data_IF_020987798845
#
_entry.id   IF_020987798845
#
_cell.length_a   1.000
_cell.length_b   1.000
_cell.length_c   1.000
_cell.angle_alpha   90.00
_cell.angle_beta   90.00
_cell.angle_gamma   90.00
#
_symmetry.space_group_name_H-M   'P 1'
#
loop_
_entity.id
_entity.type
_entity.pdbx_description
1 polymer ?
#
# COMPACT_ATOMS: atom_id res chain seq x y z
N UNK A 1 -23.49 5.33 11.56
CA UNK A 1 -22.21 5.69 10.63
C UNK A 1 -20.96 5.81 11.20
N UNK A 2 -20.55 6.89 12.41
CA UNK A 2 -19.55 6.90 12.36
C UNK A 2 -18.67 5.19 12.90
N UNK A 3 -19.38 5.31 13.92
CA UNK A 3 -19.06 3.73 14.81
C UNK A 3 -18.67 2.53 13.53
N UNK A 4 -19.17 2.81 11.95
CA UNK A 4 -19.36 1.87 11.25
C UNK A 4 -18.16 1.85 10.13
N UNK A 5 -17.71 3.32 10.02
CA UNK A 5 -16.63 3.69 9.29
C UNK A 5 -15.49 3.43 10.07
N UNK A 6 -15.25 3.46 11.75
CA UNK A 6 -14.09 3.00 12.47
C UNK A 6 -13.50 1.43 12.21
N UNK A 7 -15.11 0.62 12.26
CA UNK A 7 -14.80 -0.87 11.76
C UNK A 7 -13.90 -0.95 10.40
N UNK A 8 -14.55 -0.39 9.62
CA UNK A 8 -14.20 -0.40 8.32
C UNK A 8 -12.73 0.00 8.03
N UNK A 9 -12.38 1.14 8.87
CA UNK A 9 -10.70 1.37 8.98
C UNK A 9 -9.95 0.25 9.42
N UNK A 10 -10.79 0.06 10.85
CA UNK A 10 -10.18 -1.30 11.51
C UNK A 10 -9.74 -2.64 10.20
N UNK A 11 -10.76 -3.15 9.83
CA UNK A 11 -10.83 -4.22 8.88
C UNK A 11 -9.66 -4.03 7.77
N UNK A 12 -9.72 -2.39 6.95
CA UNK A 12 -8.39 -2.55 6.40
C UNK A 12 -7.34 -2.72 6.54
N UNK A 13 -7.06 -2.15 8.34
CA UNK A 13 -5.62 -1.89 8.77
C UNK A 13 -5.57 -3.43 9.08
N UNK A 14 -6.50 -4.38 9.29
CA UNK A 14 -5.84 -6.02 9.69
C UNK A 14 -5.61 -6.33 8.24
N UNK A 15 -6.13 -5.93 7.42
CA UNK A 15 -5.56 -6.36 6.21
C UNK A 15 -3.80 -6.34 5.72
N UNK A 16 -3.39 -5.22 5.85
CA UNK A 16 -2.06 -4.62 5.92
C UNK A 16 -0.63 -5.33 6.73
N UNK A 17 -1.68 -6.37 7.69
CA UNK A 17 -0.79 -7.06 8.55
C UNK A 17 -0.05 -6.54 9.76
N UNK A 18 0.59 -6.99 10.56
CA UNK A 18 1.30 -6.73 11.67
C UNK A 18 2.14 -5.31 11.32
N UNK A 19 1.98 -3.95 11.75
CA UNK A 19 3.08 -3.12 12.08
C UNK A 19 4.49 -3.75 12.18
N UNK A 20 5.42 -2.87 11.99
CA UNK A 20 6.43 -2.83 12.48
C UNK A 20 6.56 -2.37 14.11
N UNK A 21 7.06 -3.40 14.81
CA UNK A 21 7.38 -2.90 16.47
C UNK A 21 7.38 -1.68 16.79
N UNK A 22 6.82 -0.36 16.96
CA UNK A 22 7.26 0.34 17.89
C UNK A 22 7.39 0.03 19.47
N UNK A 23 8.43 0.31 19.58
CA UNK A 23 9.44 -0.69 21.33
C UNK A 23 8.83 0.79 21.89
N UNK A 24 7.93 -0.18 22.79
CA UNK A 24 6.99 1.19 23.96
C UNK A 24 8.06 1.26 25.30
N UNK A 25 9.55 0.18 25.27
CA UNK A 25 10.35 0.55 26.33
C UNK A 25 11.77 1.01 26.10
N UNK A 26 12.69 1.25 26.95
CA UNK A 26 14.31 1.72 26.76
C UNK A 26 14.75 1.01 25.63
N UNK A 27 15.18 1.45 24.81
CA UNK A 27 16.03 1.61 23.48
C UNK A 27 17.15 0.79 23.87
N UNK A 28 17.69 -0.59 23.52
CA UNK A 28 18.39 -1.85 23.35
C UNK A 28 19.36 -1.17 22.35
N UNK A 29 20.85 -1.10 23.31
CA UNK A 29 21.65 -0.76 21.46
C UNK A 29 21.31 -1.88 20.54
N UNK A 30 21.08 -2.96 20.06
CA UNK A 30 20.73 -3.79 19.68
C UNK A 30 19.42 -3.00 18.83
N UNK A 31 18.40 -2.41 18.88
CA UNK A 31 17.06 -1.86 18.54
C UNK A 31 17.92 -0.53 18.40
N UNK A 32 18.93 0.28 18.66
CA UNK A 32 19.49 1.36 18.67
C UNK A 32 20.05 1.42 17.08
N UNK A 33 21.04 0.10 16.85
CA UNK A 33 21.43 -0.37 15.48
C UNK A 33 20.79 -0.56 14.62
N UNK A 34 19.43 -1.17 14.96
CA UNK A 34 18.89 -1.36 13.92
C UNK A 34 17.54 0.12 13.71
N UNK A 35 17.30 0.89 14.38
CA UNK A 35 17.25 1.53 14.52
C UNK A 35 17.88 2.60 13.31
N UNK A 36 19.04 2.67 13.53
CA UNK A 36 20.22 3.30 12.73
C UNK A 36 20.30 2.94 11.36
N UNK A 37 20.06 1.53 11.61
CA UNK A 37 20.32 0.80 9.53
C UNK A 37 18.84 0.66 8.95
N UNK A 38 17.47 0.83 10.00
CA UNK A 38 16.11 1.69 8.91
C UNK A 38 16.16 2.78 8.87
N UNK A 39 16.56 3.74 9.41
CA UNK A 39 16.48 5.13 9.93
C UNK A 39 17.55 6.11 9.32
N UNK A 40 18.85 4.93 9.09
CA UNK A 40 19.90 5.99 8.06
C UNK A 40 20.61 5.83 6.47
N UNK A 41 19.19 5.50 5.97
CA UNK A 41 19.23 5.82 4.43
C UNK A 41 17.65 5.66 3.54
N UNK A 42 17.85 3.76 3.22
CA UNK A 42 17.23 3.59 2.32
C UNK A 42 15.70 2.91 3.26
N UNK A 43 16.16 2.32 4.38
CA UNK A 43 14.80 1.47 4.62
C UNK A 43 13.55 2.28 5.48
N UNK A 44 14.19 4.07 5.97
CA UNK A 44 13.74 5.03 6.02
C UNK A 44 12.64 5.13 4.69
N UNK A 45 12.87 5.46 3.53
CA UNK A 45 12.28 5.94 2.52
C UNK A 45 11.31 4.47 2.02
N UNK A 46 11.77 3.21 2.47
CA UNK A 46 10.74 2.33 2.27
C UNK A 46 9.67 2.56 3.20
N UNK A 47 9.78 3.02 3.86
CA UNK A 47 8.99 2.60 5.07
C UNK A 47 7.95 3.87 4.56
N UNK A 48 8.55 4.97 4.61
CA UNK A 48 7.59 5.85 4.08
C UNK A 48 6.61 5.86 3.22
N UNK A 49 7.28 4.86 2.13
CA UNK A 49 6.49 4.62 0.90
C UNK A 49 5.82 3.52 1.02
N UNK A 50 5.70 2.41 2.33
CA UNK A 50 4.63 1.87 2.16
C UNK A 50 3.67 2.49 3.39
N UNK A 51 3.89 3.44 3.89
CA UNK A 51 2.94 4.24 4.38
C UNK A 51 1.91 5.14 3.49
N UNK A 52 2.34 5.99 2.60
CA UNK A 52 1.55 6.33 1.75
C UNK A 52 1.05 5.38 0.80
N UNK A 53 1.46 4.14 0.61
CA UNK A 53 0.79 2.83 -0.38
C UNK A 53 -0.25 2.36 1.06
N UNK A 54 0.15 2.39 2.21
CA UNK A 54 -1.42 2.05 3.15
C UNK A 54 -2.78 3.19 2.95
N UNK A 55 -2.01 4.57 3.16
CA UNK A 55 -2.80 5.61 3.03
C UNK A 55 -3.89 5.71 1.85
N UNK A 56 -3.21 5.13 0.47
CA UNK A 56 -4.08 5.33 -0.85
C UNK A 56 -4.71 4.56 -0.94
N UNK A 57 -4.43 3.22 0.00
CA UNK A 57 -5.68 1.94 -0.31
C UNK A 57 -6.65 2.20 0.53
N UNK A 58 -6.37 2.51 1.83
CA UNK A 58 -7.40 2.83 3.15
C UNK A 58 -8.57 3.81 2.50
N UNK A 59 -7.45 5.18 1.70
CA UNK A 59 -8.80 6.05 1.14
C UNK A 59 -9.16 5.08 0.36
N UNK A 60 -9.19 4.85 -0.95
CA UNK A 60 -9.72 4.43 -1.77
C UNK A 60 -11.08 3.48 -1.61
N UNK A 61 -10.70 2.42 -0.83
CA UNK A 61 -11.77 1.43 -0.42
C UNK A 61 -12.14 1.80 0.79
N UNK A 62 -12.24 3.02 1.81
CA UNK A 62 -13.10 3.68 2.25
C UNK A 62 -14.41 4.37 1.46
N UNK A 63 -13.76 5.07 0.47
CA UNK A 63 -14.41 5.89 -0.29
C UNK A 63 -15.42 5.40 -1.40
N UNK A 64 -15.12 4.24 -1.66
CA UNK A 64 -15.68 2.97 -2.68
C UNK A 64 -16.73 1.91 -1.67
N UNK A 65 -16.48 2.21 -0.55
CA UNK A 65 -17.40 1.41 0.89
C UNK A 65 -18.53 2.86 0.81
N UNK A 66 -18.44 3.75 0.87
CA UNK A 66 -19.29 4.89 1.34
C UNK A 66 -19.67 5.47 0.01
N UNK A 67 -19.09 5.20 -0.72
CA UNK A 67 -20.27 5.34 -2.48
C UNK A 67 -21.13 4.45 -2.46
N UNK A 68 -20.88 3.39 -1.92
CA UNK A 68 -21.93 1.78 -2.26
C UNK A 68 -21.37 1.23 -3.70
N UNK A 69 -19.92 1.36 -3.83
CA UNK A 69 -19.36 0.47 -5.11
C UNK A 69 -19.38 -1.19 -4.42
N UNK A 70 -18.40 -0.90 -3.70
CA UNK A 70 -18.01 -2.33 -2.73
C UNK A 70 -18.49 -2.38 -1.23
N UNK A 71 -19.05 -3.51 -1.19
CA UNK A 71 -19.55 -3.47 0.55
C UNK A 71 -18.17 -4.02 1.29
N UNK A 72 -18.57 -3.94 3.01
CA UNK A 72 -17.77 -4.05 3.85
C UNK A 72 -17.15 -5.69 4.22
N UNK A 73 -18.09 -6.60 3.40
CA UNK A 73 -17.79 -7.42 3.32
C UNK A 73 -16.89 -8.16 2.14
N UNK A 74 -16.59 -7.39 1.24
CA UNK A 74 -15.65 -7.43 0.12
C UNK A 74 -14.23 -6.83 0.71
N UNK A 75 -14.34 -6.08 1.71
CA UNK A 75 -12.97 -5.20 2.10
C UNK A 75 -12.13 -6.37 3.04
N UNK A 76 -13.33 -7.35 3.67
CA UNK A 76 -12.65 -8.41 4.85
C UNK A 76 -12.52 -9.46 4.17
N UNK A 77 -12.62 -9.74 2.78
CA UNK A 77 -12.08 -10.62 2.28
C UNK A 77 -10.74 -10.39 1.40
N UNK A 78 -9.75 -9.35 1.61
CA UNK A 78 -8.88 -8.78 1.29
C UNK A 78 -8.11 -8.99 2.50
N UNK A 79 -8.33 -9.38 3.96
CA UNK A 79 -7.69 -9.64 5.31
C UNK A 79 -6.55 -10.64 4.16
N UNK A 80 -5.18 -9.95 5.38
CA UNK A 80 -4.32 -11.52 4.83
C UNK A 80 -3.68 -11.26 3.42
N UNK A 81 -4.13 -10.74 2.48
CA UNK A 81 -4.15 -10.58 0.68
C UNK A 81 -3.09 -9.45 0.83
N UNK A 82 -2.68 -8.22 1.69
CA UNK A 82 -2.16 -6.81 1.49
C UNK A 82 -0.94 -7.23 2.40
N UNK A 83 -0.65 -8.25 2.88
CA UNK A 83 0.54 -8.50 4.19
C UNK A 83 1.87 -7.78 3.64
N UNK A 84 2.23 -8.26 2.73
CA UNK A 84 3.44 -7.61 1.89
C UNK A 84 3.51 -6.10 1.36
N UNK A 85 4.80 -5.51 1.25
CA UNK A 85 4.92 -3.96 0.74
C UNK A 85 4.69 -4.01 -0.48
N UNK A 86 4.98 -5.15 -1.11
CA UNK A 86 5.13 -4.81 -2.60
C UNK A 86 3.32 -4.88 -3.14
N UNK A 87 2.69 -6.47 -2.23
CA UNK A 87 1.74 -6.65 -2.72
C UNK A 87 0.90 -5.16 -2.62
N UNK A 88 0.87 -4.44 -1.59
CA UNK A 88 0.46 -2.78 -1.44
C UNK A 88 0.87 -1.75 -1.98
N UNK A 89 2.08 -2.06 -2.76
CA UNK A 89 2.41 -1.16 -4.02
C UNK A 89 1.96 -1.28 -5.23
N UNK A 90 1.62 -2.40 -5.38
CA UNK A 90 0.99 -2.39 -6.57
C UNK A 90 -0.73 -2.36 -6.27
N UNK A 91 -0.71 -2.77 -5.19
CA UNK A 91 -2.64 -1.98 -5.28
C UNK A 91 -2.84 -0.84 -5.35
N UNK A 92 -1.92 -0.36 -4.69
CA UNK A 92 -2.03 1.43 -4.63
C UNK A 92 -1.71 2.31 -5.82
N UNK A 93 -1.11 1.24 -6.83
CA UNK A 93 -0.38 2.09 -8.52
C UNK A 93 -1.65 1.68 -8.77
N UNK A 94 -2.83 0.27 -8.44
CA UNK A 94 -3.89 -0.15 -9.83
C UNK A 94 -4.86 1.19 -9.38
N UNK A 95 -5.12 1.40 -8.12
CA UNK A 95 -5.75 2.12 -7.52
C UNK A 95 -5.95 3.80 -7.91
N UNK A 96 -4.77 3.63 -7.81
CA UNK A 96 -4.13 5.58 -8.51
C UNK A 96 -4.34 5.36 -9.86
N UNK A 97 -5.14 4.41 -10.69
CA UNK A 97 -4.44 4.46 -12.17
C UNK A 97 -5.79 4.23 -12.41
N UNK A 98 -6.95 3.33 -12.04
CA UNK A 98 -8.33 3.24 -11.57
C UNK A 98 -9.29 4.30 -10.95
N UNK A 99 -10.31 4.43 -11.73
CA UNK A 99 -11.80 5.23 -10.57
C UNK A 99 -12.31 4.52 -9.49
N UNK A 100 -12.40 4.94 -8.76
CA UNK A 100 -13.45 4.34 -7.57
C UNK A 100 -14.45 3.73 -7.95
N UNK A 101 -15.29 3.97 -9.02
CA UNK A 101 -16.39 3.28 -9.44
C UNK A 101 -16.23 2.10 -10.09
N UNK A 102 -14.83 1.49 -10.32
CA UNK A 102 -14.40 0.45 -11.27
C UNK A 102 -13.93 -0.61 -9.52
N UNK A 103 -14.09 -0.11 -8.01
CA UNK A 103 -13.66 -1.06 -7.24
C UNK A 103 -14.02 -2.64 -6.90
N UNK A 104 -15.12 -2.88 -7.54
CA UNK A 104 -15.95 -4.14 -8.09
C UNK A 104 -15.14 -5.14 -8.80
N UNK A 105 -14.56 -4.79 -10.04
CA UNK A 105 -13.76 -5.26 -11.04
C UNK A 105 -12.30 -5.44 -10.45
N UNK A 106 -11.88 -4.24 -10.12
CA UNK A 106 -10.41 -4.33 -9.17
C UNK A 106 -10.45 -5.77 -8.04
N UNK A 107 -11.56 -5.45 -7.16
CA UNK A 107 -11.51 -6.39 -5.97
C UNK A 107 -11.93 -7.69 -6.60
N UNK A 108 -12.70 -8.11 -8.02
CA UNK A 108 -13.00 -9.83 -9.15
C UNK A 108 -11.60 -9.98 -9.21
N UNK A 109 -10.89 -8.97 -9.86
CA UNK A 109 -9.84 -9.64 -10.39
C UNK A 109 -8.49 -9.97 -9.03
N UNK A 110 -8.71 -9.52 -8.17
CA UNK A 110 -7.84 -9.94 -6.85
C UNK A 110 -6.84 -9.13 -6.77
N UNK A 111 -5.61 -9.61 -6.43
CA UNK A 111 -4.39 -8.61 -5.90
C UNK A 111 -3.64 -8.59 -6.62
N UNK A 112 -3.40 -7.30 -7.77
CA UNK A 112 -2.58 -7.44 -8.45
C UNK A 112 -1.28 -8.29 -8.74
N UNK A 113 -0.49 -8.45 -9.59
CA UNK A 113 0.78 -9.17 -9.48
C UNK A 113 1.62 -8.13 -8.88
N UNK A 114 2.81 -8.84 -8.30
CA UNK A 114 4.22 -8.23 -7.69
C UNK A 114 4.55 -7.23 -9.05
N UNK A 115 5.27 -5.84 -8.56
CA UNK A 115 5.70 -4.75 -9.72
C UNK A 115 7.12 -5.58 -9.78
N UNK A 116 7.16 -5.74 -11.40
CA UNK A 116 8.21 -6.54 -12.11
C UNK A 116 9.27 -4.86 -12.34
N UNK A 117 10.76 -5.15 -11.95
CA UNK A 117 11.40 -3.85 -12.81
C UNK A 117 11.50 -3.63 -13.90
N UNK A 118 11.33 -2.45 -14.29
CA UNK A 118 11.62 -2.42 -16.12
C UNK A 118 12.91 -2.81 -16.04
N UNK A 119 13.37 -3.66 -16.75
CA UNK A 119 14.44 -4.16 -17.51
C UNK A 119 14.69 -3.23 -18.93
N UNK A 120 15.44 -2.34 -19.21
CA UNK A 120 15.08 -1.33 -20.66
C UNK A 120 16.18 -2.54 -21.07
N UNK A 121 15.38 -3.03 -22.65
CA UNK A 121 16.07 -3.87 -23.61
C UNK A 121 17.02 -2.50 -23.97
N UNK A 122 18.18 -3.49 -24.55
CA UNK A 122 19.60 -2.36 -24.73
C UNK A 122 18.97 -1.51 -26.40
N UNK A 123 17.66 -2.30 -26.59
CA UNK A 123 17.19 -1.33 -28.15
C UNK A 123 16.11 -0.47 -28.12
N UNK A 124 15.47 -0.84 -26.88
CA UNK A 124 14.50 -0.05 -26.72
C UNK A 124 14.56 1.55 -26.78
N UNK A 125 13.61 2.13 -27.07
CA UNK A 125 13.61 4.03 -27.27
C UNK A 125 14.02 4.40 -26.31
N UNK A 126 14.48 5.64 -26.37
CA UNK A 126 14.59 6.16 -24.57
C UNK A 126 13.33 7.00 -24.16
N UNK A 127 12.47 6.29 -23.26
CA UNK A 127 11.42 6.85 -22.68
C UNK A 127 11.07 7.96 -22.07
N UNK A 128 12.29 8.58 -22.09
CA UNK A 128 12.58 10.05 -21.84
C UNK A 128 12.96 11.10 -22.16
N UNK A 129 12.47 11.78 -23.44
CA UNK A 129 12.96 12.88 -24.17
C UNK A 129 12.76 14.00 -22.74
N UNK A 130 14.37 14.43 -23.08
CA UNK A 130 15.37 15.53 -22.38
C UNK A 130 15.48 16.23 -22.73
N UNK A 131 14.01 17.30 -23.18
CA UNK A 131 14.04 18.71 -23.75
C UNK A 131 15.55 19.48 -23.38
N UNK A 132 16.05 19.83 -23.32
CA UNK A 132 17.46 20.74 -23.55
C UNK A 132 16.82 22.12 -23.86
N UNK A 133 16.77 23.01 -22.89
CA UNK A 133 16.63 24.54 -22.51
C UNK A 133 17.78 24.94 -23.91
#
# INVERSE_FOLDING_TARGET
MQLQLDKLVESIELAFGEELPFVTGPITEDQRAALQQVFGDAGYQSYLQDQVNRQIVRDYLTNAVVLGFITEADVVALEGKLDSAELRSAMSLHMLMNSIEQADDLLAQGVPEPLQALEPDQKSPPHMHLISS
#
